data_IF_840188404269
#
_entry.id   IF_840188404269
#
_cell.length_a   1.000
_cell.length_b   1.000
_cell.length_c   1.000
_cell.angle_alpha   90.00
_cell.angle_beta   90.00
_cell.angle_gamma   90.00
#
_symmetry.space_group_name_H-M   'P 1'
#
loop_
_entity.id
_entity.type
_entity.pdbx_description
1 polymer ?
#
# COMPACT_ATOMS: atom_id res chain seq x y z
N UNK A 1 -0.57 17.21 -9.99
CA UNK A 1 -0.26 18.57 -11.39
C UNK A 1 -0.13 19.50 -10.20
N UNK A 2 -1.52 19.95 -9.64
CA UNK A 2 -1.79 21.43 -9.54
C UNK A 2 -0.49 22.00 -8.48
N UNK A 3 0.01 21.29 -7.62
CA UNK A 3 1.01 21.07 -6.91
C UNK A 3 2.41 20.60 -6.91
N UNK A 4 2.98 20.87 -7.95
CA UNK A 4 3.61 20.78 -8.76
C UNK A 4 5.62 20.27 -7.33
N UNK A 5 5.45 20.91 -6.23
CA UNK A 5 6.55 21.06 -5.10
C UNK A 5 6.25 20.92 -3.94
N UNK A 6 6.83 19.42 -3.46
CA UNK A 6 7.36 18.95 -4.16
C UNK A 6 6.37 18.00 -5.45
N UNK A 7 7.08 17.53 -6.22
CA UNK A 7 6.32 16.94 -7.26
C UNK A 7 6.30 15.26 -6.53
N UNK A 8 5.24 14.50 -7.08
CA UNK A 8 4.68 13.14 -6.36
C UNK A 8 4.64 12.41 -7.74
N UNK A 9 4.80 13.22 -9.15
CA UNK A 9 4.60 12.40 -10.43
C UNK A 9 5.97 12.97 -10.87
N UNK A 10 6.66 11.86 -11.80
CA UNK A 10 7.64 12.12 -12.58
C UNK A 10 7.15 12.89 -14.22
N UNK A 11 8.49 13.56 -14.63
CA UNK A 11 8.45 13.92 -15.51
C UNK A 11 7.71 13.32 -16.60
N UNK A 12 9.13 12.17 -16.85
CA UNK A 12 8.69 11.33 -17.96
C UNK A 12 7.63 10.77 -18.13
N UNK A 13 6.96 10.91 -19.00
CA UNK A 13 5.43 10.29 -19.48
C UNK A 13 4.96 8.77 -18.92
N UNK A 14 6.68 7.72 -19.46
CA UNK A 14 6.41 6.70 -19.87
C UNK A 14 6.41 5.99 -17.96
N UNK A 15 7.35 6.87 -17.03
CA UNK A 15 7.82 6.40 -15.19
C UNK A 15 6.67 7.04 -14.59
N UNK A 16 5.98 8.26 -14.98
CA UNK A 16 4.39 8.82 -14.75
C UNK A 16 3.32 7.82 -14.81
N UNK A 17 3.25 7.36 -15.73
CA UNK A 17 2.41 6.21 -16.10
C UNK A 17 2.42 4.76 -15.32
N UNK A 18 3.74 4.05 -15.22
CA UNK A 18 3.63 3.43 -14.22
C UNK A 18 3.49 3.93 -12.62
N UNK A 19 4.26 4.78 -12.47
CA UNK A 19 3.67 5.67 -10.49
C UNK A 19 2.16 5.24 -10.68
N UNK A 20 1.45 5.89 -11.63
CA UNK A 20 0.07 5.87 -11.61
C UNK A 20 -0.41 4.57 -11.18
N UNK A 21 -0.05 3.86 -12.25
CA UNK A 21 -0.50 2.17 -12.46
C UNK A 21 -0.53 1.73 -11.29
N UNK A 22 1.29 1.63 -10.38
CA UNK A 22 1.39 1.07 -9.39
C UNK A 22 0.03 1.54 -8.16
N UNK A 23 0.17 3.20 -8.44
CA UNK A 23 -0.82 3.53 -7.32
C UNK A 23 -2.31 2.95 -7.57
N UNK A 24 -2.58 2.69 -8.43
CA UNK A 24 -4.10 2.14 -8.95
C UNK A 24 -4.11 1.06 -9.28
N UNK A 25 -2.86 -0.25 -8.51
CA UNK A 25 -3.08 -1.30 -8.45
C UNK A 25 -3.29 -1.77 -6.80
N UNK A 26 -2.91 -0.51 -6.16
CA UNK A 26 -3.18 -0.27 -4.76
C UNK A 26 -4.82 0.09 -4.40
N UNK A 27 -4.82 1.21 -5.02
CA UNK A 27 -6.24 1.85 -4.60
C UNK A 27 -7.38 1.86 -5.63
N UNK A 28 -7.34 0.93 -6.32
CA UNK A 28 -8.52 0.03 -7.06
C UNK A 28 -8.67 -1.81 -7.23
N UNK A 29 -7.26 -2.61 -6.86
CA UNK A 29 -7.60 -3.25 -6.81
C UNK A 29 -7.09 -4.27 -5.81
N UNK A 30 -6.42 -3.79 -4.93
CA UNK A 30 -5.64 -4.82 -3.31
C UNK A 30 -6.42 -3.69 -2.45
N UNK A 31 -6.49 -2.48 -2.04
CA UNK A 31 -7.38 -1.77 -0.79
C UNK A 31 -8.64 -2.12 -0.91
N UNK A 32 -9.61 -1.93 -2.48
CA UNK A 32 -10.78 -2.02 -2.05
C UNK A 32 -11.54 -3.93 -1.58
N UNK A 33 -10.90 -4.63 -1.93
CA UNK A 33 -11.17 -6.28 -1.13
C UNK A 33 -11.06 -6.26 0.42
N UNK A 34 -10.37 -5.48 0.67
CA UNK A 34 -10.11 -5.52 2.39
C UNK A 34 -10.75 -4.41 2.95
N UNK A 35 -11.89 -3.59 2.28
CA UNK A 35 -12.21 -2.46 2.59
C UNK A 35 -13.27 -2.78 3.64
N UNK A 36 -13.98 -1.86 4.40
CA UNK A 36 -14.61 -1.90 5.79
C UNK A 36 -15.91 -2.52 5.37
N UNK A 37 -16.60 -1.89 4.37
CA UNK A 37 -17.52 -2.26 3.63
C UNK A 37 -17.89 -3.58 3.28
N UNK A 38 -16.92 -4.04 2.73
CA UNK A 38 -16.30 -5.65 2.02
C UNK A 38 -16.48 -6.33 3.41
N UNK A 39 -15.99 -5.87 4.44
CA UNK A 39 -15.80 -6.89 5.07
C UNK A 39 -17.19 -6.75 6.27
N UNK A 40 -17.80 -5.28 6.59
CA UNK A 40 -19.01 -5.90 7.30
C UNK A 40 -20.16 -6.74 6.25
N UNK A 41 -20.05 -6.48 4.85
CA UNK A 41 -20.71 -7.25 3.93
C UNK A 41 -20.49 -8.96 4.19
N UNK A 42 -19.52 -9.82 4.00
CA UNK A 42 -18.94 -10.96 3.93
C UNK A 42 -19.39 -11.24 6.29
N UNK A 43 -19.15 -10.52 6.52
CA UNK A 43 -19.98 -10.56 7.90
C UNK A 43 -21.28 -10.88 8.29
N UNK A 44 -22.01 -9.57 7.77
CA UNK A 44 -23.11 -9.36 8.05
C UNK A 44 -24.27 -10.00 6.99
N UNK A 45 -24.36 -10.22 5.64
CA UNK A 45 -24.98 -10.46 4.92
C UNK A 45 -24.66 -11.85 4.37
N UNK A 46 -23.25 -12.25 4.19
CA UNK A 46 -23.02 -13.87 3.77
C UNK A 46 -23.03 -14.75 5.02
N UNK A 47 -23.05 -14.15 6.67
CA UNK A 47 -22.52 -14.76 7.79
C UNK A 47 -21.20 -15.57 7.57
N UNK A 48 -20.15 -15.40 6.93
CA UNK A 48 -18.99 -15.93 7.16
C UNK A 48 -18.34 -15.58 8.27
N UNK A 49 -17.67 -16.99 8.73
CA UNK A 49 -17.14 -17.11 9.90
C UNK A 49 -15.64 -15.97 9.95
N UNK A 50 -15.49 -15.52 11.25
CA UNK A 50 -14.20 -14.48 11.35
C UNK A 50 -13.22 -15.14 10.87
N UNK A 51 -12.39 -16.36 10.91
CA UNK A 51 -11.74 -17.51 10.65
C UNK A 51 -11.59 -17.06 8.63
N UNK A 52 -13.08 -17.58 8.37
CA UNK A 52 -12.77 -17.04 7.68
C UNK A 52 -12.54 -16.31 6.56
N UNK A 53 -13.05 -14.53 7.10
CA UNK A 53 -13.06 -13.41 6.55
C UNK A 53 -11.24 -13.22 6.70
N UNK A 54 -10.50 -13.64 8.18
CA UNK A 54 -9.62 -13.43 7.99
C UNK A 54 -8.71 -14.23 6.94
N UNK A 55 -9.23 -15.42 6.59
CA UNK A 55 -8.42 -16.33 4.87
C UNK A 55 -8.64 -15.68 3.98
N UNK A 56 -10.03 -14.78 3.95
CA UNK A 56 -10.01 -13.54 2.83
C UNK A 56 -9.10 -12.94 2.77
N UNK A 57 -8.97 -11.73 3.61
CA UNK A 57 -8.15 -10.74 3.60
C UNK A 57 -6.54 -11.31 3.53
N UNK A 58 -5.95 -12.33 4.49
CA UNK A 58 -4.94 -12.82 3.79
C UNK A 58 -4.87 -13.17 2.49
N UNK A 59 -5.39 -13.77 1.89
CA UNK A 59 -5.41 -14.28 0.54
C UNK A 59 -5.53 -13.04 -0.48
N UNK A 60 -6.11 -12.14 -0.03
CA UNK A 60 -6.25 -10.95 -1.27
C UNK A 60 -4.75 -10.07 -0.93
N UNK A 61 -4.18 -10.15 0.07
CA UNK A 61 -3.57 -9.51 0.40
C UNK A 61 -2.04 -9.71 0.08
N UNK A 62 -1.53 -11.40 0.04
CA UNK A 62 -0.80 -11.75 -0.21
C UNK A 62 -0.75 -11.67 -2.13
N UNK A 63 -1.96 -11.76 -2.94
CA UNK A 63 -1.98 -11.80 -3.99
C UNK A 63 -1.58 -10.63 -4.59
N UNK A 64 -2.01 -9.28 -4.12
CA UNK A 64 -1.55 -8.13 -4.37
C UNK A 64 -0.40 -7.88 -4.18
N UNK A 65 0.34 -7.97 -2.81
CA UNK A 65 2.03 -8.31 -2.62
C UNK A 65 2.51 -8.75 -3.39
N UNK A 66 2.17 -10.30 -4.33
CA UNK A 66 3.09 -10.45 -5.31
C UNK A 66 3.35 -9.31 -6.47
N UNK A 67 2.11 -9.22 -6.62
CA UNK A 67 2.24 -8.22 -7.87
C UNK A 67 3.49 -7.03 -7.72
N UNK A 68 2.66 -6.42 -6.60
CA UNK A 68 4.04 -5.10 -5.74
C UNK A 68 5.11 -5.62 -5.87
N UNK A 69 5.63 -6.52 -5.61
CA UNK A 69 6.77 -7.23 -5.28
C UNK A 69 7.83 -6.92 -6.37
N UNK A 70 7.13 -7.91 -7.20
CA UNK A 70 7.42 -8.15 -9.05
C UNK A 70 7.55 -7.05 -9.82
N UNK A 71 6.77 -6.04 -9.20
CA UNK A 71 7.23 -4.46 -10.37
C UNK A 71 8.26 -3.58 -9.41
N UNK A 72 8.33 -3.93 -7.98
CA UNK A 72 8.75 -2.83 -7.23
C UNK A 72 10.11 -3.80 -7.14
N UNK A 73 10.91 -4.75 -7.80
CA UNK A 73 12.04 -5.57 -7.65
C UNK A 73 13.01 -4.94 -9.17
N UNK A 74 12.12 -4.48 -9.91
CA UNK A 74 12.47 -3.81 -11.32
C UNK A 74 12.90 -1.78 -11.03
N UNK A 75 11.90 -1.47 -10.58
CA UNK A 75 11.85 -0.04 -10.43
C UNK A 75 12.25 0.48 -9.21
N UNK A 76 12.35 -0.13 -8.09
CA UNK A 76 12.56 0.86 -6.94
C UNK A 76 14.19 0.76 -6.22
N UNK A 77 14.02 2.17 -6.13
CA UNK A 77 15.80 2.55 -5.29
C UNK A 77 15.33 2.67 -3.96
N UNK A 78 15.34 4.14 -3.44
CA UNK A 78 15.20 4.04 -2.12
C UNK A 78 13.59 4.27 -1.92
N UNK A 79 12.59 4.74 -2.84
CA UNK A 79 11.70 4.07 -2.93
C UNK A 79 10.97 4.13 -4.07
N UNK A 80 9.61 3.76 -4.42
CA UNK A 80 8.83 2.77 -5.28
C UNK A 80 9.18 2.78 -6.67
N UNK A 81 10.28 4.66 -7.29
CA UNK A 81 11.09 4.20 -8.60
C UNK A 81 11.36 5.13 -8.36
N UNK A 82 13.09 4.69 -7.93
CA UNK A 82 14.07 5.56 -8.05
C UNK A 82 14.45 6.48 -6.69
N UNK A 83 14.81 7.01 -6.50
CA UNK A 83 15.31 7.78 -5.16
C UNK A 83 14.29 9.20 -5.05
N UNK A 84 13.25 9.45 -5.07
CA UNK A 84 12.06 10.52 -4.99
C UNK A 84 11.11 10.26 -4.23
N UNK A 85 10.32 10.38 -3.39
CA UNK A 85 9.16 9.62 -2.89
C UNK A 85 7.95 9.96 -4.32
N UNK A 86 7.06 9.51 -4.48
CA UNK A 86 6.20 9.36 -5.59
C UNK A 86 5.00 8.82 -5.13
N UNK A 87 3.86 8.99 -5.57
CA UNK A 87 2.33 8.94 -5.23
C UNK A 87 1.92 7.16 -5.17
N UNK A 88 3.02 6.37 -5.75
CA UNK A 88 3.26 4.93 -5.52
C UNK A 88 3.37 4.94 -3.92
N UNK A 89 4.29 5.76 -3.50
CA UNK A 89 5.09 5.16 -2.10
C UNK A 89 3.85 6.08 -1.21
N UNK A 90 2.83 6.92 -1.32
CA UNK A 90 1.73 7.72 -0.77
C UNK A 90 0.81 6.75 -0.83
N UNK A 91 0.16 5.54 -1.53
CA UNK A 91 -0.08 4.39 -1.85
C UNK A 91 0.15 3.13 -1.25
N UNK A 92 1.28 2.91 -1.21
CA UNK A 92 2.18 1.36 -0.19
C UNK A 92 2.14 1.66 0.74
N UNK A 93 2.50 2.67 1.70
CA UNK A 93 2.71 2.85 3.10
C UNK A 93 1.50 2.43 3.80
N UNK A 94 0.11 3.03 3.40
CA UNK A 94 -1.16 2.37 4.27
C UNK A 94 -1.34 1.58 4.04
N UNK A 95 -1.15 0.72 2.49
CA UNK A 95 -1.26 -0.85 2.31
C UNK A 95 -0.53 -2.25 3.06
N UNK A 96 0.73 -1.78 3.71
CA UNK A 96 1.81 -2.19 4.23
C UNK A 96 1.27 -2.18 5.47
N UNK A 97 0.66 -0.81 6.06
CA UNK A 97 0.20 -0.61 7.39
C UNK A 97 -0.87 -1.74 7.85
N UNK A 98 -1.78 -1.33 6.56
CA UNK A 98 -3.29 -2.63 6.63
C UNK A 98 -2.64 -3.93 6.84
N UNK A 99 -1.99 -4.32 6.03
CA UNK A 99 -1.44 -5.74 6.43
C UNK A 99 -1.10 -6.14 7.30
N UNK A 100 -0.27 -5.42 7.79
CA UNK A 100 0.77 -5.72 9.10
C UNK A 100 -0.13 -5.67 10.26
N UNK A 101 -1.26 -4.93 9.72
CA UNK A 101 -2.57 -5.02 11.16
C UNK A 101 -3.19 -5.66 11.15
N UNK A 102 -3.15 -6.62 9.96
CA UNK A 102 -4.25 -8.38 9.72
C UNK A 102 -3.40 -9.59 9.46
N UNK A 103 -1.99 -8.98 10.25
CA UNK A 103 -0.73 -10.21 10.81
C UNK A 103 -0.57 -10.55 9.29
N UNK A 104 -0.48 -10.55 8.33
CA UNK A 104 -0.43 -10.56 6.99
C UNK A 104 1.66 -10.83 7.10
N UNK A 105 2.06 -12.11 7.07
CA UNK A 105 3.46 -12.54 6.94
C UNK A 105 3.74 -11.48 5.73
N UNK A 106 4.66 -11.06 5.62
CA UNK A 106 5.55 -9.69 4.24
C UNK A 106 6.85 -10.59 4.36
N UNK A 107 7.39 -11.50 4.57
CA UNK A 107 8.64 -11.90 4.61
C UNK A 107 8.98 -12.67 2.94
N UNK A 108 7.92 -12.73 2.27
CA UNK A 108 8.31 -12.76 0.48
C UNK A 108 8.20 -11.70 -0.21
N UNK A 109 7.82 -10.71 0.62
CA UNK A 109 7.79 -9.37 0.04
C UNK A 109 9.24 -8.11 0.12
N UNK A 110 10.40 -8.79 0.49
CA UNK A 110 11.73 -7.65 1.17
C UNK A 110 11.73 -6.76 0.02
N UNK A 111 11.24 -5.99 -0.91
CA UNK A 111 11.23 -5.12 -1.83
C UNK A 111 10.69 -3.84 -1.14
N UNK A 112 9.16 -4.75 -0.77
CA UNK A 112 8.02 -3.72 -0.29
C UNK A 112 8.45 -3.00 0.52
N UNK A 113 9.11 -4.39 1.56
CA UNK A 113 9.24 -4.07 3.06
C UNK A 113 10.47 -2.80 2.99
N UNK A 114 11.83 -2.77 2.63
CA UNK A 114 12.78 -2.05 2.03
C UNK A 114 12.39 -0.46 1.64
N UNK A 115 11.30 -0.09 0.79
CA UNK A 115 10.72 1.21 0.46
C UNK A 115 9.57 1.08 1.57
N UNK A 116 8.69 1.00 1.93
CA UNK A 116 8.35 1.54 3.79
C UNK A 116 9.24 1.21 4.39
N UNK A 117 9.99 0.59 4.58
CA UNK A 117 11.58 1.04 5.64
C UNK A 117 11.54 2.57 5.41
N UNK A 118 12.36 2.65 4.31
CA UNK A 118 12.61 4.19 3.62
C UNK A 118 11.53 5.28 3.70
N UNK A 119 10.32 4.80 3.71
CA UNK A 119 9.32 5.76 3.84
C UNK A 119 9.32 6.26 5.22
N UNK A 120 9.58 5.54 6.46
CA UNK A 120 8.82 6.00 7.58
C UNK A 120 10.32 6.31 8.04
N UNK A 121 11.20 6.60 7.33
CA UNK A 121 12.26 7.44 7.99
C UNK A 121 12.18 9.01 7.48
N UNK A 122 11.14 9.57 6.75
CA UNK A 122 10.56 10.26 6.36
C UNK A 122 9.88 11.34 7.18
N UNK A 123 9.95 12.45 7.90
CA UNK A 123 9.39 13.27 8.81
C UNK A 123 7.81 12.69 8.37
N UNK A 124 7.51 13.46 7.23
CA UNK A 124 6.21 13.25 6.41
C UNK A 124 5.32 12.55 6.59
N UNK A 125 5.60 10.88 6.36
CA UNK A 125 5.62 9.38 6.84
C UNK A 125 4.77 9.55 8.55
N UNK A 126 6.28 9.65 8.96
CA UNK A 126 6.26 9.57 10.35
C UNK A 126 5.14 10.26 11.11
N UNK A 127 5.04 11.78 10.82
CA UNK A 127 3.42 12.45 11.09
C UNK A 127 2.46 12.27 10.92
N UNK A 128 2.53 11.57 9.72
CA UNK A 128 0.99 11.04 9.28
C UNK A 128 0.54 9.71 9.58
N UNK A 129 1.78 8.96 10.48
CA UNK A 129 1.21 7.74 10.70
C UNK A 129 -0.02 7.79 11.66
N UNK A 130 -1.30 6.60 11.18
CA UNK A 130 -2.49 6.68 12.45
C UNK A 130 -2.24 7.01 13.98
N UNK A 131 -0.97 6.21 14.33
CA UNK A 131 -0.98 6.28 15.98
C UNK A 131 -0.29 7.90 16.07
N UNK A 132 0.01 8.46 15.37
CA UNK A 132 0.50 10.13 15.63
C UNK A 132 -0.71 11.01 15.77
N UNK A 133 -1.97 10.72 14.80
CA UNK A 133 -3.70 11.28 14.83
C UNK A 133 -4.00 11.45 16.33
N UNK A 134 -4.59 12.88 16.61
CA UNK A 134 -5.38 13.22 17.09
C UNK A 134 -6.54 12.05 17.85
N UNK A 135 -6.93 11.03 16.91
CA UNK A 135 -8.15 10.17 16.86
C UNK A 135 -7.75 9.44 17.40
N UNK A 136 -5.82 8.68 17.29
CA UNK A 136 -5.41 7.69 17.60
C UNK A 136 -6.06 6.76 18.51
N UNK A 137 -6.89 5.58 18.40
CA UNK A 137 -7.09 4.92 19.80
C UNK A 137 -6.30 3.98 19.84
#
# INVERSE_FOLDING_TARGET
>A
EMYPKPALLPQDSATKAKVRALALDIACDIHPLNNLRVLQYLSGTLAVTDAAKADWIKHWLHSGFISLEQRLSQSAGQFCFGDEVTLADICLVPQVYNALRFAQDMSAFPTVMAVQHNCQQLAAFALAAPEQQPDAQ
#
